data_IF_683699625278
#
_entry.id   IF_683699625278
#
_cell.length_a   1.000
_cell.length_b   1.000
_cell.length_c   1.000
_cell.angle_alpha   90.00
_cell.angle_beta   90.00
_cell.angle_gamma   90.00
#
_symmetry.space_group_name_H-M   'P 1'
#
loop_
_entity.id
_entity.type
_entity.pdbx_description
1 polymer ?
#
# COMPACT_ATOMS: atom_id res chain seq x y z
N UNK A 1 16.02 -18.58 25.11
CA UNK A 1 16.11 -20.31 24.36
C UNK A 1 17.80 -20.20 24.52
N UNK A 2 17.79 -22.09 24.99
CA UNK A 2 18.70 -22.47 25.51
C UNK A 2 19.64 -23.09 24.50
N UNK A 3 20.53 -23.68 24.36
CA UNK A 3 21.26 -24.94 23.80
C UNK A 3 20.53 -26.10 22.96
N UNK A 4 20.55 -26.33 21.78
CA UNK A 4 19.81 -27.03 21.85
C UNK A 4 18.37 -27.17 22.10
N UNK A 5 17.57 -26.40 22.51
CA UNK A 5 16.14 -25.94 22.20
C UNK A 5 15.59 -25.17 20.80
N UNK A 6 14.07 -25.89 20.13
CA UNK A 6 13.46 -25.47 19.22
C UNK A 6 12.70 -24.61 19.87
N UNK A 7 12.77 -23.67 19.88
CA UNK A 7 11.49 -22.10 20.00
C UNK A 7 10.99 -21.64 19.26
N UNK A 8 9.53 -21.92 19.04
CA UNK A 8 8.46 -20.93 18.28
C UNK A 8 8.87 -19.47 19.00
N UNK A 9 8.86 -18.87 17.76
CA UNK A 9 9.23 -17.32 18.22
C UNK A 9 7.52 -16.40 17.67
N UNK A 10 6.94 -15.95 19.42
CA UNK A 10 6.09 -15.07 19.12
C UNK A 10 5.75 -13.95 18.04
N UNK A 11 4.46 -13.85 17.93
CA UNK A 11 4.20 -12.39 16.37
C UNK A 11 4.99 -13.09 14.86
N UNK A 12 5.96 -14.58 15.25
CA UNK A 12 6.97 -14.78 14.01
C UNK A 12 6.01 -14.31 12.36
N UNK A 13 4.98 -14.10 12.32
CA UNK A 13 4.47 -13.99 11.18
C UNK A 13 4.40 -12.58 10.70
N UNK A 14 4.28 -12.22 9.51
CA UNK A 14 4.50 -11.10 8.70
C UNK A 14 3.73 -11.09 7.25
N UNK A 15 3.05 -10.41 7.14
CA UNK A 15 2.43 -10.65 5.52
C UNK A 15 2.99 -8.99 4.90
N UNK A 16 3.09 -8.73 3.55
CA UNK A 16 3.53 -7.35 2.78
C UNK A 16 2.49 -8.08 1.60
N UNK A 17 1.65 -6.79 1.70
CA UNK A 17 0.98 -6.76 0.45
C UNK A 17 1.59 -5.72 -0.74
N UNK A 18 1.90 -5.81 -1.49
CA UNK A 18 2.72 -4.10 -2.76
C UNK A 18 1.96 -4.73 -3.88
N UNK A 19 2.41 -3.53 -4.85
CA UNK A 19 2.36 -3.66 -6.07
C UNK A 19 3.52 -2.97 -6.61
N UNK A 20 3.74 -4.42 -7.92
CA UNK A 20 5.10 -4.45 -8.37
C UNK A 20 5.62 -4.69 -10.19
N UNK A 21 6.01 -4.03 -10.73
CA UNK A 21 6.51 -4.72 -11.58
C UNK A 21 7.20 -6.07 -11.41
N UNK A 22 6.95 -7.44 -12.37
CA UNK A 22 7.67 -8.52 -12.62
C UNK A 22 8.81 -8.52 -12.79
N UNK A 23 9.26 -7.92 -13.31
CA UNK A 23 11.22 -7.71 -13.57
C UNK A 23 11.57 -6.87 -12.29
N UNK A 24 10.88 -5.78 -11.83
CA UNK A 24 11.30 -5.18 -10.85
C UNK A 24 11.43 -6.11 -9.82
N UNK A 25 10.43 -7.13 -9.44
CA UNK A 25 10.86 -7.84 -7.78
C UNK A 25 11.79 -8.67 -7.86
N UNK A 26 11.68 -9.48 -9.43
CA UNK A 26 12.57 -10.28 -9.78
C UNK A 26 14.17 -9.51 -9.76
N UNK A 27 14.39 -8.57 -10.16
CA UNK A 27 15.87 -7.77 -9.35
C UNK A 27 15.65 -7.29 -8.18
N UNK A 28 15.10 -7.15 -7.49
CA UNK A 28 15.32 -6.65 -5.98
C UNK A 28 15.76 -7.83 -5.53
N UNK A 29 14.71 -9.08 -5.58
CA UNK A 29 15.02 -10.52 -4.49
C UNK A 29 16.07 -11.32 -5.50
N UNK A 30 16.84 -11.23 -6.32
CA UNK A 30 18.53 -11.64 -6.97
C UNK A 30 19.26 -9.99 -6.05
N UNK A 31 18.61 -9.11 -6.27
CA UNK A 31 19.97 -8.45 -5.65
C UNK A 31 20.21 -8.17 -3.82
N UNK A 32 19.54 -8.74 -3.55
CA UNK A 32 19.56 -7.72 -1.89
C UNK A 32 18.29 -9.31 -1.28
N UNK A 33 19.51 -9.65 -0.11
CA UNK A 33 19.04 -10.65 0.72
C UNK A 33 18.18 -10.06 1.61
N UNK A 34 16.96 -10.84 2.37
CA UNK A 34 16.52 -10.79 3.93
C UNK A 34 17.59 -10.78 4.98
N UNK A 35 17.68 -9.50 5.49
CA UNK A 35 18.79 -9.54 7.05
C UNK A 35 17.61 -9.73 8.07
N UNK A 36 17.68 -10.44 8.92
CA UNK A 36 17.24 -10.76 10.23
C UNK A 36 17.99 -10.33 11.10
N UNK A 37 17.78 -9.17 12.03
CA UNK A 37 18.79 -9.56 13.37
C UNK A 37 18.07 -9.81 14.43
N UNK A 38 19.10 -10.77 15.01
CA UNK A 38 18.59 -11.28 15.95
C UNK A 38 19.02 -10.51 17.88
N UNK A 39 18.21 -10.02 18.35
CA UNK A 39 18.54 -8.99 19.32
C UNK A 39 18.28 -9.96 20.81
N UNK A 40 18.84 -9.61 21.38
CA UNK A 40 18.70 -10.22 23.12
C UNK A 40 17.97 -9.26 23.49
N UNK A 41 16.96 -8.98 24.26
CA UNK A 41 15.86 -8.10 24.73
C UNK A 41 15.98 -8.25 26.57
N UNK A 42 16.43 -7.62 27.26
CA UNK A 42 16.30 -7.65 28.92
C UNK A 42 16.18 -6.20 28.99
N UNK A 43 15.03 -6.58 30.41
CA UNK A 43 13.99 -5.47 30.92
C UNK A 43 15.02 -4.40 31.68
N UNK A 44 16.49 -4.88 31.89
CA UNK A 44 17.19 -3.80 32.77
C UNK A 44 18.65 -3.44 31.99
N UNK A 45 18.97 -4.23 31.34
CA UNK A 45 20.06 -3.93 30.06
C UNK A 45 19.85 -3.32 28.59
N UNK A 46 20.62 -2.71 27.99
CA UNK A 46 20.14 -2.22 26.69
C UNK A 46 20.21 -3.07 25.69
N UNK A 47 19.10 -3.62 25.17
CA UNK A 47 19.27 -4.57 23.69
C UNK A 47 20.32 -4.61 23.26
N UNK A 48 20.91 -6.41 23.44
CA UNK A 48 22.10 -6.52 22.64
C UNK A 48 22.33 -6.89 21.37
N UNK A 49 22.49 -6.64 20.53
CA UNK A 49 22.59 -7.72 19.10
C UNK A 49 23.49 -8.89 19.27
N UNK A 50 22.68 -10.15 19.12
CA UNK A 50 23.35 -11.16 18.95
C UNK A 50 23.92 -12.13 17.91
N UNK A 51 23.57 -11.61 16.86
CA UNK A 51 23.89 -11.97 15.35
C UNK A 51 22.63 -11.51 14.11
N UNK A 52 22.67 -12.14 13.20
CA UNK A 52 22.57 -11.59 11.86
C UNK A 52 21.85 -13.59 10.52
N UNK A 53 21.15 -13.23 10.30
CA UNK A 53 20.69 -14.24 9.56
C UNK A 53 20.57 -13.50 8.00
N UNK A 54 20.84 -14.15 7.26
CA UNK A 54 20.88 -13.93 5.43
C UNK A 54 19.72 -14.98 4.87
N UNK A 55 18.55 -14.03 4.50
CA UNK A 55 17.85 -15.33 3.98
C UNK A 55 17.67 -15.06 1.97
N UNK A 56 18.05 -15.93 1.42
CA UNK A 56 18.02 -15.53 -0.34
C UNK A 56 16.48 -15.84 -0.49
N UNK A 57 15.70 -14.54 -0.54
CA UNK A 57 15.01 -14.68 -1.39
C UNK A 57 14.39 -15.16 -2.63
N UNK A 58 15.55 -14.84 -3.84
CA UNK A 58 15.70 -15.10 -5.09
C UNK A 58 14.79 -17.12 -5.15
N UNK A 59 15.19 -17.73 -4.18
CA UNK A 59 14.82 -19.29 -4.16
C UNK A 59 13.21 -19.41 -4.52
N UNK A 60 12.52 -18.46 -4.27
CA UNK A 60 11.37 -18.31 -4.18
C UNK A 60 10.76 -18.02 -6.17
N UNK A 61 11.73 -17.54 -6.53
CA UNK A 61 11.23 -17.44 -7.65
C UNK A 61 11.38 -18.63 -9.02
N UNK A 62 12.53 -19.55 -8.11
CA UNK A 62 12.46 -20.65 -8.99
C UNK A 62 11.99 -21.96 -8.55
N UNK A 63 11.18 -21.90 -6.85
CA UNK A 63 10.62 -23.04 -6.82
C UNK A 63 9.12 -23.52 -7.53
N UNK A 64 9.44 -24.33 -8.30
CA UNK A 64 7.75 -24.82 -9.13
C UNK A 64 6.73 -24.52 -8.34
N UNK A 65 6.05 -23.75 -9.63
CA UNK A 65 4.73 -23.28 -9.08
C UNK A 65 3.64 -24.33 -8.09
N UNK A 66 3.15 -24.21 -6.87
CA UNK A 66 2.00 -25.30 -6.63
C UNK A 66 0.90 -24.17 -6.56
N UNK A 67 0.21 -24.78 -7.85
CA UNK A 67 -1.02 -24.49 -8.32
C UNK A 67 -2.17 -25.39 -7.11
N UNK A 68 -2.83 -24.37 -5.94
CA UNK A 68 -3.70 -24.92 -5.73
C UNK A 68 -4.71 -23.72 -5.59
N UNK A 69 -5.71 -24.17 -6.44
CA UNK A 69 -6.48 -23.44 -6.91
C UNK A 69 -6.48 -22.53 -8.22
N UNK A 70 -6.69 -21.39 -8.29
CA UNK A 70 -6.59 -20.03 -8.63
C UNK A 70 -5.46 -18.96 -8.70
N UNK A 71 -4.65 -19.63 -7.67
CA UNK A 71 -3.58 -18.75 -7.18
C UNK A 71 -2.38 -19.58 -7.24
N UNK A 72 -1.25 -18.61 -7.91
CA UNK A 72 0.01 -18.93 -8.00
C UNK A 72 0.89 -18.84 -6.76
N UNK A 73 1.31 -19.95 -6.46
CA UNK A 73 1.79 -19.81 -4.80
C UNK A 73 2.95 -20.32 -5.25
N UNK A 74 4.25 -19.61 -4.66
CA UNK A 74 5.76 -19.78 -4.48
C UNK A 74 5.83 -20.59 -2.77
N UNK A 75 6.54 -21.20 -2.23
CA UNK A 75 7.02 -21.74 -0.77
C UNK A 75 8.13 -22.08 -0.22
N UNK A 76 8.92 -21.45 0.37
CA UNK A 76 9.90 -21.90 1.10
C UNK A 76 9.90 -22.62 2.15
N UNK A 77 10.71 -23.50 2.93
CA UNK A 77 10.59 -23.76 4.21
C UNK A 77 11.85 -24.18 4.73
N UNK A 78 12.90 -23.32 4.73
CA UNK A 78 14.12 -23.82 5.26
C UNK A 78 14.44 -23.25 6.57
N UNK A 79 15.84 -23.92 7.59
CA UNK A 79 16.64 -23.69 8.64
C UNK A 79 17.69 -22.90 7.36
N UNK A 80 17.73 -21.04 8.35
CA UNK A 80 19.19 -20.89 7.77
C UNK A 80 20.16 -20.59 8.94
N UNK A 81 21.23 -20.69 8.84
CA UNK A 81 22.16 -20.39 9.97
C UNK A 81 22.47 -18.53 10.62
N UNK A 82 22.45 -18.77 11.83
CA UNK A 82 22.56 -17.33 12.43
C UNK A 82 23.77 -16.97 12.66
N UNK A 83 24.60 -16.37 12.12
CA UNK A 83 25.85 -15.98 12.35
C UNK A 83 26.32 -14.69 13.35
N UNK A 84 27.38 -14.85 14.38
CA UNK A 84 27.74 -14.00 15.37
C UNK A 84 29.34 -13.43 14.41
N UNK A 85 29.48 -12.24 14.63
CA UNK A 85 30.75 -12.09 13.97
C UNK A 85 31.78 -11.82 15.85
N UNK A 86 32.41 -13.11 15.41
CA UNK A 86 33.50 -13.43 16.82
C UNK A 86 33.98 -12.30 17.50
N UNK A 87 33.53 -10.89 17.86
CA UNK A 87 34.52 -10.48 18.72
C UNK A 87 35.75 -11.11 19.33
N UNK A 88 36.97 -11.56 18.56
CA UNK A 88 37.82 -11.68 19.07
C UNK A 88 38.61 -10.84 19.96
N UNK A 89 39.32 -11.21 20.77
CA UNK A 89 40.43 -10.16 21.62
C UNK A 89 41.30 -9.63 20.51
N UNK A 90 41.21 -8.53 19.83
CA UNK A 90 42.32 -8.23 18.73
C UNK A 90 43.11 -8.03 19.30
N UNK A 91 43.91 -8.22 20.83
CA UNK A 91 45.16 -7.98 21.05
C UNK A 91 46.18 -9.10 20.77
N UNK A 92 46.32 -10.19 20.09
CA UNK A 92 46.74 -11.34 20.50
C UNK A 92 47.30 -11.81 19.25
N UNK A 93 46.66 -11.81 17.94
CA UNK A 93 46.87 -13.10 16.59
C UNK A 93 47.07 -12.09 15.60
N UNK A 94 48.16 -11.41 15.11
CA UNK A 94 48.38 -11.63 13.76
C UNK A 94 48.00 -13.03 12.73
N UNK A 95 46.79 -13.62 12.63
CA UNK A 95 46.82 -14.36 11.44
C UNK A 95 45.32 -13.62 10.28
N UNK A 96 46.39 -13.14 9.47
CA UNK A 96 45.81 -12.59 8.33
C UNK A 96 45.17 -14.05 7.54
N UNK A 97 43.84 -14.41 7.91
CA UNK A 97 42.67 -14.66 7.16
C UNK A 97 42.13 -13.95 6.23
N UNK A 98 42.89 -13.53 4.90
CA UNK A 98 42.46 -13.05 3.41
C UNK A 98 41.17 -12.31 3.55
N UNK A 99 41.11 -11.46 4.71
CA UNK A 99 39.94 -10.35 4.55
C UNK A 99 38.48 -11.11 4.73
N UNK A 100 38.48 -12.43 5.49
CA UNK A 100 37.35 -12.76 5.60
C UNK A 100 36.92 -12.80 7.08
N UNK A 101 35.93 -12.03 7.54
CA UNK A 101 35.18 -11.72 8.84
C UNK A 101 34.94 -13.27 8.96
N UNK A 102 35.84 -13.87 10.51
CA UNK A 102 35.95 -14.72 10.97
C UNK A 102 34.12 -14.92 11.66
N UNK A 103 33.12 -15.34 10.98
CA UNK A 103 31.31 -15.47 11.37
C UNK A 103 32.03 -16.95 12.11
N UNK A 104 30.83 -16.69 13.19
CA UNK A 104 30.62 -18.40 14.06
C UNK A 104 29.06 -18.41 14.16
N UNK A 105 28.56 -19.41 13.50
CA UNK A 105 27.09 -19.40 13.66
C UNK A 105 26.78 -20.35 15.40
N UNK A 106 25.82 -19.40 15.57
CA UNK A 106 25.60 -19.34 17.11
C UNK A 106 23.97 -19.81 17.41
N UNK A 107 23.47 -20.38 16.01
CA UNK A 107 22.05 -21.41 16.21
C UNK A 107 21.12 -21.35 14.52
N UNK A 108 20.24 -21.83 14.56
CA UNK A 108 19.51 -21.60 13.39
C UNK A 108 18.16 -20.81 13.53
N UNK A 109 17.85 -20.15 12.12
CA UNK A 109 16.08 -19.66 12.18
C UNK A 109 15.76 -20.74 11.34
N UNK A 110 14.50 -21.09 11.77
CA UNK A 110 13.31 -21.70 10.66
C UNK A 110 12.50 -20.33 9.71
N UNK A 111 12.78 -20.61 8.66
CA UNK A 111 11.53 -19.39 7.94
C UNK A 111 11.03 -20.30 7.08
N UNK A 112 9.17 -19.79 7.11
CA UNK A 112 8.44 -20.00 6.17
C UNK A 112 8.34 -19.03 5.14
N UNK A 113 8.68 -19.03 4.05
CA UNK A 113 8.44 -17.57 3.11
C UNK A 113 7.18 -18.07 2.03
N UNK A 114 6.32 -17.61 1.41
CA UNK A 114 5.20 -18.03 0.88
C UNK A 114 5.42 -16.86 0.09
N UNK A 115 5.02 -16.54 -1.80
CA UNK A 115 5.00 -15.34 -2.37
C UNK A 115 3.66 -15.60 -3.83
N UNK A 116 2.50 -14.77 -3.16
CA UNK A 116 1.59 -14.91 -3.94
C UNK A 116 1.39 -14.16 -5.14
N UNK A 117 1.29 -14.51 -5.82
CA UNK A 117 0.72 -13.73 -6.83
C UNK A 117 -0.93 -13.24 -7.57
N UNK A 118 -1.23 -12.01 -7.24
CA UNK A 118 -2.59 -12.11 -7.30
C UNK A 118 -2.78 -11.74 -9.00
N UNK A 119 -2.05 -11.52 -9.90
CA UNK A 119 -1.83 -11.08 -11.13
C UNK A 119 -2.55 -9.57 -11.31
N UNK A 120 -2.81 -9.26 -12.28
CA UNK A 120 -2.41 -7.52 -12.72
C UNK A 120 -3.92 -7.08 -12.02
N UNK A 121 -3.51 -5.61 -11.92
CA UNK A 121 -4.74 -4.98 -10.79
C UNK A 121 -5.80 -4.79 -12.01
N UNK A 122 -7.24 -5.56 -11.70
CA UNK A 122 -8.17 -5.03 -13.22
C UNK A 122 -8.41 -3.61 -12.91
N UNK A 123 -8.16 -3.14 -11.65
CA UNK A 123 -8.82 -1.47 -11.64
C UNK A 123 -8.21 -0.57 -12.52
N UNK A 124 -6.94 -0.69 -12.94
CA UNK A 124 -6.07 0.07 -13.80
C UNK A 124 -6.12 0.98 -15.38
N UNK A 125 -7.09 -0.99 -16.05
CA UNK A 125 -7.36 -1.26 -17.57
C UNK A 125 -8.94 -0.83 -17.87
N UNK A 126 -9.66 0.13 -17.35
CA UNK A 126 -11.17 0.31 -17.24
C UNK A 126 -10.97 1.94 -18.01
N UNK A 127 -9.66 2.47 -18.83
CA UNK A 127 -9.54 3.23 -19.74
C UNK A 127 -8.25 3.06 -20.63
N UNK A 128 -8.51 2.10 -21.50
CA UNK A 128 -8.79 2.30 -23.30
C UNK A 128 -7.98 0.78 -23.76
N UNK A 129 -9.08 0.55 -24.49
CA UNK A 129 -9.06 -0.55 -25.65
C UNK A 129 -8.85 -2.28 -25.40
N UNK A 130 -9.76 -2.40 -24.71
CA UNK A 130 -10.20 -4.06 -24.98
C UNK A 130 -10.71 -4.50 -26.27
N UNK A 131 -10.19 -4.26 -27.18
CA UNK A 131 -10.89 -5.70 -28.38
C UNK A 131 -9.20 -5.63 -28.81
N UNK A 132 -8.42 -6.11 -28.32
CA UNK A 132 -7.65 -7.56 -28.67
C UNK A 132 -7.44 -8.43 -28.24
N UNK A 133 -8.17 -9.65 -28.78
CA UNK A 133 -8.01 -10.87 -27.93
C UNK A 133 -6.29 -11.48 -28.06
N UNK A 134 -5.85 -11.11 -26.82
CA UNK A 134 -4.64 -12.22 -27.16
C UNK A 134 -4.81 -13.24 -26.14
N UNK A 135 -4.99 -14.18 -27.23
CA UNK A 135 -4.81 -15.85 -26.65
C UNK A 135 -3.13 -16.06 -26.11
N UNK A 136 -2.75 -16.25 -24.76
CA UNK A 136 -1.38 -16.67 -24.46
C UNK A 136 -0.89 -17.94 -25.46
N UNK A 137 -0.05 -17.70 -26.00
CA UNK A 137 0.60 -18.18 -26.71
C UNK A 137 2.35 -18.07 -26.26
N UNK A 138 2.76 -19.44 -25.91
CA UNK A 138 4.42 -19.74 -25.47
C UNK A 138 5.57 -18.93 -26.22
N UNK A 139 6.09 -18.44 -25.85
CA UNK A 139 7.34 -17.81 -26.83
C UNK A 139 8.25 -18.96 -26.52
N UNK A 140 8.23 -19.52 -28.30
CA UNK A 140 9.22 -20.16 -28.49
C UNK A 140 9.84 -19.45 -29.64
N UNK A 141 11.06 -18.57 -29.76
CA UNK A 141 12.48 -18.61 -30.59
C UNK A 141 11.85 -19.05 -32.10
N UNK A 142 11.81 -17.69 -33.35
CA UNK A 142 12.25 -18.32 -34.53
C UNK A 142 12.82 -16.80 -35.29
N UNK A 143 13.38 -16.42 -35.16
CA UNK A 143 14.21 -15.79 -36.03
C UNK A 143 14.32 -16.21 -37.11
N UNK A 144 14.35 -15.15 -38.34
CA UNK A 144 14.10 -14.77 -40.31
C UNK A 144 12.77 -15.48 -40.79
N UNK A 145 12.51 -15.06 -41.34
CA UNK A 145 12.33 -14.69 -42.76
C UNK A 145 11.91 -13.36 -43.72
N UNK A 146 12.48 -12.86 -44.74
CA UNK A 146 11.90 -12.13 -45.48
C UNK A 146 11.22 -12.71 -46.54
N UNK A 147 10.03 -12.25 -46.92
CA UNK A 147 9.74 -11.99 -48.85
C UNK A 147 8.76 -10.59 -48.59
N UNK A 148 9.24 -10.10 -50.16
CA UNK A 148 8.81 -9.30 -50.42
C UNK A 148 7.43 -9.12 -51.58
N UNK A 149 6.77 -8.72 -51.16
CA UNK A 149 4.81 -8.44 -52.20
C UNK A 149 5.18 -7.76 -53.25
N UNK A 150 5.33 -8.51 -54.81
CA UNK A 150 5.13 -8.04 -55.66
C UNK A 150 3.81 -7.73 -55.86
N UNK A 151 3.23 -6.58 -56.64
CA UNK A 151 2.17 -6.83 -57.30
C UNK A 151 2.41 -6.19 -58.59
N UNK A 152 1.83 -6.60 -59.64
CA UNK A 152 1.96 -5.53 -60.87
C UNK A 152 0.82 -4.66 -61.04
N UNK A 153 1.08 -3.50 -61.86
CA UNK A 153 0.37 -2.23 -62.17
C UNK A 153 -0.85 -2.78 -63.52
N UNK A 154 -2.24 -2.37 -63.38
CA UNK A 154 -2.78 -1.85 -64.59
C UNK A 154 -3.09 -0.36 -64.54
N UNK A 155 -2.34 0.06 -65.82
CA UNK A 155 -2.34 1.47 -66.25
C UNK A 155 -4.11 1.72 -66.39
N UNK A 156 -3.98 3.32 -66.72
CA UNK A 156 -4.81 3.84 -67.43
C UNK A 156 -6.37 4.03 -67.68
N UNK A 157 -7.07 4.68 -67.69
CA UNK A 157 -7.99 5.70 -68.50
C UNK A 157 -8.81 7.28 -67.35
N UNK A 158 -7.77 8.02 -67.88
CA UNK A 158 -8.25 9.18 -67.62
C UNK A 158 -8.86 9.93 -68.18
N UNK A 159 -10.10 11.08 -68.12
CA UNK A 159 -11.15 11.63 -69.02
C UNK A 159 -12.06 11.71 -67.93
N UNK A 160 -12.47 12.67 -68.01
CA UNK A 160 -13.67 13.60 -67.15
C UNK A 160 -13.88 13.32 -65.28
N UNK A 161 -13.34 13.08 -64.51
CA UNK A 161 -13.37 13.65 -63.34
C UNK A 161 -12.49 14.27 -62.61
N UNK A 162 -12.55 15.47 -63.22
CA UNK A 162 -11.19 16.64 -62.60
C UNK A 162 -12.26 17.71 -62.13
N UNK A 163 -13.62 17.47 -62.35
CA UNK A 163 -14.18 18.90 -61.36
C UNK A 163 -14.99 18.13 -59.68
N UNK A 164 -15.61 16.53 -59.94
CA UNK A 164 -16.00 16.31 -58.92
C UNK A 164 -14.55 16.04 -57.34
N UNK A 165 -13.59 15.58 -58.15
CA UNK A 165 -12.59 15.55 -57.76
C UNK A 165 -12.13 16.53 -56.24
N UNK A 166 -12.16 17.99 -57.04
CA UNK A 166 -11.81 19.17 -56.32
C UNK A 166 -13.31 19.63 -55.03
N UNK A 167 -13.85 19.15 -55.47
CA UNK A 167 -15.53 19.47 -54.02
C UNK A 167 -14.91 18.70 -53.09
N UNK A 168 -14.80 17.13 -53.53
CA UNK A 168 -14.78 16.41 -52.57
C UNK A 168 -13.72 16.71 -51.77
N UNK A 169 -12.46 16.97 -52.21
CA UNK A 169 -11.17 17.37 -51.54
C UNK A 169 -11.16 18.61 -50.69
N UNK A 170 -12.45 19.68 -50.80
CA UNK A 170 -12.71 20.99 -50.09
C UNK A 170 -13.21 20.23 -48.78
N UNK A 171 -14.03 19.51 -48.82
CA UNK A 171 -15.39 18.89 -47.88
C UNK A 171 -14.81 17.53 -47.03
N UNK A 172 -13.31 17.34 -47.56
CA UNK A 172 -12.34 16.32 -46.85
C UNK A 172 -11.82 17.61 -46.17
N UNK A 173 -11.05 18.31 -46.68
CA UNK A 173 -10.20 19.36 -45.78
C UNK A 173 -11.10 20.23 -44.79
N UNK A 174 -11.81 20.20 -44.65
CA UNK A 174 -12.97 21.13 -44.10
C UNK A 174 -13.49 19.80 -42.78
N UNK A 175 -13.84 18.88 -43.04
CA UNK A 175 -14.21 17.51 -41.94
C UNK A 175 -12.52 17.33 -41.40
N UNK A 176 -11.22 17.50 -41.75
CA UNK A 176 -9.94 17.46 -40.72
C UNK A 176 -10.25 18.45 -39.93
N UNK A 177 -10.18 19.59 -40.45
CA UNK A 177 -10.54 20.82 -39.67
C UNK A 177 -11.55 20.88 -38.46
N UNK A 178 -12.56 20.45 -38.88
CA UNK A 178 -13.39 19.75 -38.00
C UNK A 178 -13.43 19.47 -36.79
N UNK A 179 -12.55 18.21 -36.94
CA UNK A 179 -12.26 16.78 -36.52
C UNK A 179 -11.00 17.20 -35.56
N UNK A 180 -10.21 18.03 -35.95
CA UNK A 180 -9.12 18.98 -34.94
C UNK A 180 -9.96 19.78 -34.01
N UNK A 181 -10.34 20.43 -34.23
CA UNK A 181 -11.46 21.47 -33.79
C UNK A 181 -11.68 20.96 -32.03
N UNK A 182 -12.55 19.90 -32.96
CA UNK A 182 -13.26 18.83 -31.67
C UNK A 182 -12.40 18.11 -31.08
N UNK A 183 -11.36 17.88 -31.28
CA UNK A 183 -9.99 17.11 -30.61
C UNK A 183 -9.51 17.79 -29.46
N UNK A 184 -9.18 19.79 -30.22
CA UNK A 184 -8.69 20.47 -29.35
C UNK A 184 -9.83 21.12 -28.14
N UNK A 185 -11.07 20.85 -28.42
CA UNK A 185 -12.36 21.13 -27.76
C UNK A 185 -12.52 20.35 -26.62
N UNK A 186 -12.09 19.22 -26.87
CA UNK A 186 -12.34 17.80 -25.89
C UNK A 186 -10.88 17.89 -24.96
N UNK A 187 -9.92 18.23 -25.25
CA UNK A 187 -8.53 18.30 -24.87
C UNK A 187 -8.63 19.41 -23.55
N UNK A 188 -9.11 20.86 -23.86
CA UNK A 188 -9.54 22.01 -23.40
C UNK A 188 -10.37 21.76 -22.49
N UNK A 189 -11.84 20.88 -22.31
CA UNK A 189 -12.71 20.45 -21.50
C UNK A 189 -12.16 19.31 -20.08
N UNK A 190 -11.84 18.67 -20.83
CA UNK A 190 -10.65 17.26 -20.12
C UNK A 190 -9.55 18.20 -19.31
N UNK A 191 -8.70 19.08 -19.71
CA UNK A 191 -8.05 19.93 -18.73
C UNK A 191 -8.73 20.49 -18.02
N UNK A 192 -9.99 21.61 -18.13
CA UNK A 192 -10.47 22.35 -17.33
C UNK A 192 -11.45 21.47 -15.84
N UNK A 193 -11.55 19.98 -16.66
CA UNK A 193 -12.39 19.09 -15.38
C UNK A 193 -11.40 18.56 -14.40
N UNK A 194 -9.58 17.95 -14.78
CA UNK A 194 -8.97 17.74 -14.42
C UNK A 194 -8.26 18.87 -13.56
N UNK A 195 -7.89 20.31 -13.68
CA UNK A 195 -7.81 21.47 -12.77
C UNK A 195 -8.79 21.71 -11.77
N UNK A 196 -9.78 21.49 -12.29
CA UNK A 196 -11.09 21.44 -10.84
C UNK A 196 -10.60 20.15 -10.07
N UNK A 197 -10.56 19.16 -10.48
CA UNK A 197 -10.42 17.72 -9.86
C UNK A 197 -9.00 18.26 -8.91
N UNK A 198 -7.98 18.78 -9.37
CA UNK A 198 -6.67 19.02 -8.75
C UNK A 198 -6.72 20.25 -7.41
N UNK A 199 -7.55 21.12 -7.78
CA UNK A 199 -8.01 21.79 -6.84
C UNK A 199 -8.66 21.40 -5.84
N UNK A 200 -9.97 20.41 -5.44
CA UNK A 200 -10.84 19.79 -4.79
C UNK A 200 -10.00 18.62 -4.35
N UNK A 201 -8.80 18.32 -4.96
CA UNK A 201 -7.97 17.16 -4.40
C UNK A 201 -6.79 18.04 -2.81
N UNK A 202 -6.17 19.14 -3.85
CA UNK A 202 -5.51 20.00 -3.23
C UNK A 202 -6.21 20.62 -1.36
N UNK A 203 -7.48 20.98 -1.91
CA UNK A 203 -8.21 21.30 -0.43
C UNK A 203 -8.51 20.39 0.53
N UNK A 204 -8.88 19.20 -0.41
CA UNK A 204 -8.85 18.42 0.81
C UNK A 204 -8.08 17.51 1.67
N UNK A 205 -6.18 17.90 0.82
CA UNK A 205 -5.32 17.70 1.65
C UNK A 205 -4.91 18.23 2.14
N UNK A 206 -5.39 19.98 2.11
CA UNK A 206 -5.16 20.52 3.03
C UNK A 206 -5.86 20.38 4.32
N UNK A 207 -7.22 20.38 4.20
CA UNK A 207 -7.97 20.00 5.20
C UNK A 207 -7.44 19.05 6.19
N UNK A 208 -7.29 18.06 5.01
CA UNK A 208 -6.25 16.48 6.54
C UNK A 208 -5.19 17.14 7.50
N UNK A 209 -4.67 18.04 6.65
CA UNK A 209 -2.83 18.88 6.97
C UNK A 209 -3.20 19.31 8.44
N UNK A 210 -4.41 20.19 8.14
CA UNK A 210 -4.74 20.95 9.55
C UNK A 210 -5.38 20.33 10.71
N UNK A 211 -6.56 18.99 10.48
CA UNK A 211 -6.84 18.17 11.42
C UNK A 211 -5.80 17.27 12.22
N UNK A 212 -4.66 17.01 10.89
CA UNK A 212 -3.07 16.24 11.75
C UNK A 212 -2.73 17.14 12.74
N UNK A 213 -2.46 18.45 12.48
CA UNK A 213 -1.88 19.92 13.39
C UNK A 213 -2.23 19.77 14.57
N UNK A 214 -4.06 19.86 14.59
CA UNK A 214 -4.99 19.93 15.48
C UNK A 214 -4.45 18.79 16.55
N UNK A 215 -4.37 17.46 15.93
CA UNK A 215 -4.47 16.28 16.65
C UNK A 215 -3.11 16.71 17.23
N UNK A 216 -2.16 16.43 16.65
CA UNK A 216 -0.49 16.49 17.37
C UNK A 216 -0.32 17.20 18.44
N UNK A 217 -1.00 18.50 18.12
CA UNK A 217 -0.99 20.03 19.07
C UNK A 217 -1.62 19.03 20.58
N UNK A 218 -3.15 18.67 20.19
CA UNK A 218 -3.42 17.49 21.16
C UNK A 218 -2.37 17.07 22.08
N UNK A 219 -1.72 16.28 21.31
CA UNK A 219 -1.00 14.57 21.63
C UNK A 219 0.19 15.55 22.67
N UNK A 220 0.50 16.65 22.03
CA UNK A 220 2.11 17.63 22.62
C UNK A 220 1.46 17.89 23.81
N UNK A 221 -0.30 19.12 23.85
CA UNK A 221 -0.58 19.09 25.24
C UNK A 221 -0.43 18.34 26.55
N UNK A 222 -1.19 17.03 25.67
CA UNK A 222 -1.35 15.87 26.55
C UNK A 222 0.24 15.44 27.62
N UNK A 223 0.85 15.27 26.33
CA UNK A 223 2.46 15.41 27.21
C UNK A 223 2.62 16.32 27.87
N UNK A 224 2.59 17.70 27.39
CA UNK A 224 3.52 18.53 28.46
C UNK A 224 2.38 18.91 29.61
N UNK A 225 1.12 18.04 29.72
CA UNK A 225 0.52 18.01 31.30
C UNK A 225 1.13 17.03 31.92
N UNK A 226 1.10 15.40 31.19
CA UNK A 226 1.98 14.49 31.76
C UNK A 226 3.07 14.98 32.58
N UNK A 227 4.00 15.74 32.03
CA UNK A 227 5.49 16.12 32.51
C UNK A 227 4.96 17.02 33.47
N UNK A 228 3.92 17.56 33.37
CA UNK A 228 4.20 18.87 34.81
C UNK A 228 3.41 17.52 35.97
N UNK A 229 2.75 16.84 35.49
CA UNK A 229 2.43 16.06 36.84
C UNK A 229 3.46 15.16 37.24
N UNK A 230 4.27 14.67 36.76
CA UNK A 230 5.67 14.02 36.73
C UNK A 230 6.23 14.82 37.88
N UNK A 231 6.55 16.01 37.41
CA UNK A 231 7.32 17.00 37.92
C UNK A 231 7.12 17.42 39.15
N UNK A 232 5.89 17.54 39.65
CA UNK A 232 4.81 17.38 41.22
C UNK A 232 5.17 16.26 41.66
N UNK A 233 5.17 15.41 41.42
CA UNK A 233 5.52 13.91 42.06
C UNK A 233 6.63 13.78 42.04
N UNK A 234 7.87 14.25 41.69
CA UNK A 234 8.92 14.17 41.56
C UNK A 234 9.40 15.01 43.00
N UNK A 235 8.69 16.50 42.94
CA UNK A 235 9.07 17.20 44.47
C UNK A 235 8.50 16.87 45.37
N UNK A 236 7.18 15.88 45.46
CA UNK A 236 6.67 15.21 46.55
C UNK A 236 7.52 13.84 46.65
N UNK A 237 8.26 13.47 46.05
CA UNK A 237 9.05 12.53 46.34
C UNK A 237 10.28 12.88 47.04
N UNK A 238 10.96 13.52 46.34
CA UNK A 238 12.12 14.41 47.25
C UNK A 238 12.02 15.00 48.57
N UNK A 239 10.87 15.62 48.64
CA UNK A 239 10.08 15.86 50.34
C UNK A 239 10.08 14.82 50.98
N UNK A 240 9.35 13.85 50.78
CA UNK A 240 9.25 12.65 51.49
C UNK A 240 10.46 11.78 51.82
N UNK A 241 11.59 11.58 51.27
CA UNK A 241 12.84 11.45 51.37
C UNK A 241 13.45 12.38 52.29
N UNK A 242 13.88 13.68 51.82
CA UNK A 242 14.10 14.31 53.19
C UNK A 242 13.56 14.10 54.22
N UNK A 243 12.30 14.38 54.55
CA UNK A 243 12.09 13.77 55.60
C UNK A 243 12.43 12.55 56.23
N UNK A 244 12.45 11.69 55.85
CA UNK A 244 12.69 10.45 56.00
C UNK A 244 14.31 10.24 56.69
N UNK A 245 15.18 10.62 55.66
CA UNK A 245 16.40 11.19 56.15
C UNK A 245 16.39 12.18 57.25
N UNK A 246 15.65 12.64 57.69
CA UNK A 246 15.50 13.60 58.91
C UNK A 246 15.06 13.06 60.29
N UNK A 247 13.85 11.44 59.53
CA UNK A 247 13.40 11.04 61.06
C UNK A 247 14.36 9.70 61.39
N UNK A 248 15.47 9.26 60.55
CA UNK A 248 16.70 8.00 59.99
C UNK A 248 17.68 8.62 61.23
N UNK A 249 18.26 9.68 60.80
CA UNK A 249 18.67 10.79 61.44
C UNK A 249 18.54 11.34 63.18
N UNK A 250 17.42 11.25 63.12
CA UNK A 250 17.10 11.65 64.78
C UNK A 250 16.53 9.99 65.54
N UNK A 251 16.57 8.91 65.12
CA UNK A 251 16.64 7.80 65.25
C UNK A 251 17.71 6.98 65.35
N UNK A 252 19.30 7.41 65.15
CA UNK A 252 20.44 7.04 65.15
C UNK A 252 21.07 8.32 65.98
N UNK A 253 20.12 8.86 66.18
CA UNK A 253 20.77 10.14 67.45
C UNK A 253 20.40 9.30 68.92
N UNK A 254 18.96 8.85 68.59
CA UNK A 254 18.48 8.36 70.15
C UNK A 254 18.82 6.99 70.71
N UNK A 255 19.19 5.83 69.16
CA UNK A 255 20.17 4.77 69.57
C UNK A 255 21.53 5.02 70.10
N UNK A 256 22.24 5.82 69.79
CA UNK A 256 23.53 6.06 69.62
C UNK A 256 23.60 6.34 72.08
N UNK A 257 22.52 7.15 72.15
CA UNK A 257 22.13 7.71 73.47
C UNK A 257 21.79 6.73 74.23
N UNK A 258 20.94 5.36 73.61
CA UNK A 258 20.42 4.24 74.36
C UNK A 258 21.33 3.53 74.46
N UNK A 259 22.73 2.96 73.23
CA UNK A 259 23.95 2.57 73.83
C UNK A 259 24.82 3.00 74.98
N UNK A 260 24.55 4.80 74.66
CA UNK A 260 25.67 4.86 76.03
C UNK A 260 24.90 4.89 77.53
N UNK A 261 23.67 4.94 77.31
CA UNK A 261 23.17 5.08 78.48
C UNK A 261 23.27 3.24 79.28
N UNK A 262 23.09 2.27 78.30
CA UNK A 262 23.60 0.88 78.26
C UNK A 262 24.94 0.50 78.59
N UNK A 263 25.60 1.23 78.48
CA UNK A 263 27.82 0.94 78.41
C UNK A 263 27.42 1.41 80.10
N UNK A 264 26.81 2.39 80.19
CA UNK A 264 27.18 3.20 81.96
C UNK A 264 26.41 2.53 82.94
N UNK A 265 25.20 1.51 82.63
CA UNK A 265 24.91 0.97 83.38
C UNK A 265 25.44 -0.60 83.56
N UNK A 266 25.78 -1.21 82.47
CA UNK A 266 26.77 -2.12 83.00
C UNK A 266 28.04 -1.61 83.71
N UNK A 267 28.07 -1.00 83.29
CA UNK A 267 30.26 -0.58 83.81
C UNK A 267 29.34 0.18 85.59
N UNK A 268 28.40 0.32 85.97
CA UNK A 268 28.15 0.41 87.49
C UNK A 268 27.69 -1.04 87.69
N UNK A 269 26.75 -1.96 87.41
CA UNK A 269 26.64 -3.15 87.70
C UNK A 269 28.10 -4.01 87.82
N UNK A 270 29.29 -3.74 86.70
CA UNK A 270 30.36 -4.60 87.17
C UNK A 270 31.26 -3.93 88.41
N UNK A 271 31.19 -2.56 88.54
CA UNK A 271 31.36 -1.91 89.55
C UNK A 271 30.74 -2.36 91.06
N UNK A 272 29.28 -2.94 91.00
CA UNK A 272 28.86 -3.14 91.99
C UNK A 272 29.02 -4.84 93.03
N UNK A 273 29.42 -5.48 91.36
CA UNK A 273 29.82 -6.81 91.49
C UNK A 273 30.59 -7.14 91.77
N UNK A 274 31.72 -5.95 91.93
CA UNK A 274 32.77 -6.23 92.93
C UNK A 274 33.61 -5.78 94.22
N UNK A 275 32.15 -4.71 94.67
CA UNK A 275 31.97 -4.31 95.70
C UNK A 275 31.37 -5.19 96.68
N UNK A 276 30.77 -6.49 96.39
CA UNK A 276 29.74 -7.18 96.97
C UNK A 276 30.49 -8.34 97.74
N UNK A 277 31.93 -8.92 97.37
CA UNK A 277 32.84 -9.49 98.05
C UNK A 277 33.34 -9.65 99.23
N UNK A 278 33.30 -8.21 99.97
CA UNK A 278 34.17 -7.92 101.13
C UNK A 278 32.71 -7.44 102.16
N UNK A 279 33.07 -7.94 103.02
CA UNK A 279 33.01 -7.76 104.89
C UNK A 279 31.50 -8.20 105.05
N UNK A 280 31.00 -9.07 106.13
CA UNK A 280 30.15 -8.90 106.48
C UNK A 280 30.25 -9.12 108.50
N UNK A 281 30.13 -7.97 109.19
CA UNK A 281 29.55 -8.73 110.79
C UNK A 281 29.13 -6.98 111.15
N UNK A 282 27.80 -6.74 110.87
CA UNK A 282 27.20 -6.38 111.68
C UNK A 282 25.39 -6.04 111.64
N UNK A 283 25.08 -7.67 111.76
CA UNK A 283 23.88 -8.05 111.13
C UNK A 283 22.26 -8.22 111.93
N UNK A 284 22.33 -6.97 112.32
CA UNK A 284 20.91 -6.79 112.88
C UNK A 284 20.32 -4.90 112.81
N UNK A 285 20.82 -4.10 112.89
CA UNK A 285 20.75 -2.74 112.41
C UNK A 285 21.21 -2.70 110.46
N UNK A 286 22.22 -3.33 109.88
CA UNK A 286 23.16 -3.31 108.30
C UNK A 286 21.75 -4.25 108.22
N UNK A 287 21.21 -5.45 108.45
CA UNK A 287 19.87 -5.89 107.99
C UNK A 287 18.73 -5.35 107.88
N UNK A 288 18.16 -4.25 109.07
CA UNK A 288 17.57 -3.55 108.66
C UNK A 288 17.42 -2.20 107.78
N UNK A 289 18.59 -1.90 107.48
CA UNK A 289 19.30 -0.56 106.89
C UNK A 289 19.30 -1.33 105.25
N UNK A 290 19.52 -1.95 104.76
CA UNK A 290 19.72 -3.04 104.12
C UNK A 290 18.70 -3.39 103.42
N UNK A 291 17.56 -3.80 104.85
CA UNK A 291 16.30 -4.24 104.21
C UNK A 291 15.55 -2.63 103.84
N UNK A 292 15.89 -1.27 104.07
CA UNK A 292 15.65 -0.40 103.98
C UNK A 292 15.67 0.47 102.16
N UNK A 293 17.31 0.02 102.46
CA UNK A 293 17.71 0.29 101.17
C UNK A 293 17.73 -0.50 99.95
N UNK A 294 17.36 -1.89 100.34
CA UNK A 294 16.47 -2.77 99.08
C UNK A 294 15.41 -2.28 98.81
N UNK A 295 14.46 -2.15 99.89
CA UNK A 295 13.08 -1.05 99.76
C UNK A 295 13.06 -0.02 98.80
N UNK A 296 14.41 0.92 99.06
CA UNK A 296 14.35 2.10 98.38
C UNK A 296 15.00 1.42 96.60
N UNK A 297 15.63 0.89 96.62
CA UNK A 297 16.32 0.40 95.00
C UNK A 297 15.18 -0.47 95.12
N UNK A 298 14.77 -1.21 95.35
CA UNK A 298 13.17 -1.85 94.76
C UNK A 298 12.05 -0.62 94.03
N UNK A 299 11.94 0.59 95.24
CA UNK A 299 11.30 1.37 94.58
C UNK A 299 11.49 2.61 93.65
N UNK A 300 13.42 2.27 93.29
CA UNK A 300 13.84 3.39 92.30
C UNK A 300 13.85 2.21 90.93
N UNK A 301 13.82 0.83 90.65
CA UNK A 301 14.06 -0.39 90.19
C UNK A 301 12.23 -0.06 89.76
N UNK A 302 11.16 0.04 90.58
CA UNK A 302 9.53 -0.05 89.77
C UNK A 302 10.15 1.44 89.28
N UNK A 303 9.92 2.50 89.32
CA UNK A 303 10.19 4.15 89.11
C UNK A 303 10.45 3.45 88.12
N UNK A 304 12.14 2.64 87.48
CA UNK A 304 12.79 2.70 86.47
C UNK A 304 11.74 1.77 84.97
N UNK A 305 11.04 0.83 86.03
CA UNK A 305 10.64 0.28 85.11
C UNK A 305 9.47 0.34 84.79
N UNK A 306 8.70 0.88 85.47
CA UNK A 306 7.36 1.83 85.28
C UNK A 306 7.46 2.98 84.13
N UNK A 307 9.33 3.64 84.34
CA UNK A 307 9.19 4.62 83.08
C UNK A 307 9.64 4.32 81.73
N UNK A 308 10.55 3.20 81.93
CA UNK A 308 10.70 2.21 80.66
C UNK A 308 9.54 1.80 79.90
N UNK A 309 8.33 1.09 80.77
CA UNK A 309 7.23 0.74 80.48
C UNK A 309 6.41 1.68 79.73
N UNK A 310 6.10 3.24 80.61
CA UNK A 310 5.73 3.97 79.88
C UNK A 310 6.20 4.95 78.88
N UNK A 311 7.63 4.07 78.33
CA UNK A 311 8.30 4.57 76.81
C UNK A 311 8.04 3.56 75.96
N UNK A 312 7.55 2.45 76.09
CA UNK A 312 7.33 1.46 74.74
C UNK A 312 5.25 1.88 75.22
N UNK A 313 4.80 2.28 75.94
CA UNK A 313 3.85 2.23 75.64
C UNK A 313 3.06 2.97 74.95
N UNK A 314 4.11 4.30 74.84
CA UNK A 314 3.74 5.92 74.50
C UNK A 314 4.65 5.48 72.69
N UNK A 315 5.46 4.81 72.83
CA UNK A 315 6.02 4.38 71.17
C UNK A 315 5.17 3.28 70.94
N UNK A 316 4.69 2.23 71.24
CA UNK A 316 3.78 1.49 70.49
C UNK A 316 2.42 2.28 70.26
N UNK A 317 1.85 3.29 71.21
CA UNK A 317 0.45 3.97 70.31
C UNK A 317 1.19 5.31 69.09
N UNK A 318 2.35 5.57 68.98
CA UNK A 318 2.42 6.59 68.10
C UNK A 318 2.74 5.58 66.82
N UNK A 319 3.15 4.20 66.91
CA UNK A 319 3.38 3.38 66.27
C UNK A 319 1.76 2.99 65.73
N UNK A 320 1.10 2.71 66.14
CA UNK A 320 -0.47 2.46 66.14
C UNK A 320 -1.39 3.27 65.43
N UNK A 321 -0.79 4.65 65.95
CA UNK A 321 -1.23 5.87 65.15
C UNK A 321 -0.51 6.37 63.48
N UNK A 322 0.48 5.88 63.54
CA UNK A 322 1.07 5.53 62.30
C UNK A 322 0.26 4.79 61.46
N UNK A 323 0.17 3.45 61.51
CA UNK A 323 -0.14 2.19 60.79
C UNK A 323 -1.45 2.29 60.64
N UNK A 324 -2.17 3.46 61.29
CA UNK A 324 -3.89 3.54 61.16
C UNK A 324 -4.07 4.32 59.90
N UNK A 325 -3.17 5.60 59.84
CA UNK A 325 -2.88 6.76 58.80
C UNK A 325 -2.14 5.40 57.14
N UNK A 326 -1.51 4.81 57.29
CA UNK A 326 -1.08 4.37 56.02
C UNK A 326 -2.36 2.86 55.30
N UNK A 327 -3.13 2.70 56.55
CA UNK A 327 -4.28 1.87 56.39
C UNK A 327 -4.99 2.87 55.71
N UNK A 328 -5.32 3.92 56.12
CA UNK A 328 -6.52 4.96 55.35
C UNK A 328 -5.88 5.15 54.16
N UNK A 329 -4.81 5.57 53.74
CA UNK A 329 -4.00 5.83 53.01
C UNK A 329 -3.98 5.05 51.50
N UNK A 330 -3.81 3.71 52.11
CA UNK A 330 -3.95 2.40 51.58
C UNK A 330 -5.61 2.46 50.76
N UNK A 331 -6.26 2.47 51.75
CA UNK A 331 -7.39 2.30 51.32
C UNK A 331 -8.14 3.40 50.28
N UNK A 332 -7.46 4.47 50.44
CA UNK A 332 -7.86 5.67 49.57
C UNK A 332 -7.28 5.10 47.88
N UNK A 333 -5.96 4.60 47.87
CA UNK A 333 -5.04 4.32 46.76
C UNK A 333 -6.28 3.12 46.15
N UNK A 334 -6.55 2.35 46.79
CA UNK A 334 -7.10 0.91 46.58
C UNK A 334 -8.78 1.61 45.86
N UNK A 335 -9.51 2.46 46.18
CA UNK A 335 -10.74 2.86 45.79
C UNK A 335 -10.24 3.42 44.71
N UNK A 336 -9.42 4.35 44.68
CA UNK A 336 -8.65 4.83 43.00
C UNK A 336 -8.14 4.33 42.14
N UNK A 337 -8.08 3.34 42.36
CA UNK A 337 -7.22 1.92 41.58
C UNK A 337 -8.20 0.82 41.27
N UNK A 338 -9.62 1.30 41.78
CA UNK A 338 -11.15 0.38 41.39
C UNK A 338 -11.78 1.51 40.57
N UNK A 339 -11.28 3.17 40.34
CA UNK A 339 -12.09 3.77 39.66
C UNK A 339 -11.74 3.67 38.84
N UNK A 340 -10.11 3.71 38.37
CA UNK A 340 -9.80 4.07 37.13
C UNK A 340 -9.56 2.67 36.58
N UNK A 341 -9.38 0.98 36.92
CA UNK A 341 -10.11 0.27 36.40
C UNK A 341 -11.60 0.23 35.70
N UNK A 342 -12.77 0.98 36.61
CA UNK A 342 -13.62 0.91 35.44
C UNK A 342 -14.26 1.73 34.46
N UNK A 343 -13.06 2.70 34.79
CA UNK A 343 -12.45 3.56 33.46
C UNK A 343 -12.25 3.28 32.50
N UNK A 344 -10.84 1.90 32.41
CA UNK A 344 -10.84 1.34 31.20
C UNK A 344 -11.93 0.38 31.04
N UNK A 345 -12.42 -0.40 31.69
CA UNK A 345 -13.42 -1.37 31.11
C UNK A 345 -14.34 -0.10 30.14
N UNK A 346 -14.98 0.52 30.87
CA UNK A 346 -15.77 1.47 30.34
C UNK A 346 -15.62 1.72 28.56
N UNK A 347 -13.93 2.75 28.70
CA UNK A 347 -13.29 2.56 27.33
C UNK A 347 -13.21 1.63 26.35
N UNK A 348 -12.98 0.42 26.77
CA UNK A 348 -12.99 -0.72 26.27
C UNK A 348 -13.85 -1.14 25.71
N UNK A 349 -14.89 -1.10 26.20
CA UNK A 349 -16.46 -1.87 25.67
C UNK A 349 -17.00 -0.50 24.85
N UNK A 350 -16.48 0.76 24.71
CA UNK A 350 -16.90 1.84 24.18
C UNK A 350 -15.94 1.68 22.93
N UNK A 351 -14.58 1.29 22.77
CA UNK A 351 -13.51 0.88 22.00
C UNK A 351 -14.86 -0.22 21.33
N UNK A 352 -15.13 -1.38 21.45
CA UNK A 352 -15.55 -2.60 20.87
C UNK A 352 -16.96 -1.88 20.48
N UNK A 353 -17.65 -1.12 20.57
CA UNK A 353 -18.90 -0.43 19.97
C UNK A 353 -18.45 0.56 18.72
N UNK A 354 -17.59 1.21 19.06
CA UNK A 354 -16.90 2.23 17.61
C UNK A 354 -16.24 1.10 16.91
N UNK A 355 -15.58 0.05 17.19
CA UNK A 355 -15.54 -1.03 16.11
C UNK A 355 -16.60 -1.63 15.37
N UNK A 356 -17.60 -1.74 15.92
CA UNK A 356 -18.56 -2.87 15.10
C UNK A 356 -19.55 -1.73 14.66
N UNK A 357 -19.54 -0.17 14.73
CA UNK A 357 -20.04 0.94 13.76
C UNK A 357 -19.50 0.97 12.31
N UNK A 358 -17.86 1.06 12.89
CA UNK A 358 -16.99 1.25 11.55
C UNK A 358 -17.01 0.37 10.83
N UNK A 359 -16.95 -0.95 11.39
CA UNK A 359 -17.58 -2.32 10.41
C UNK A 359 -18.88 -2.58 9.39
N UNK A 360 -19.74 -1.84 10.39
CA UNK A 360 -21.37 -1.84 9.75
C UNK A 360 -21.18 -0.39 8.50
N UNK A 361 -20.13 0.63 8.87
CA UNK A 361 -20.36 1.53 7.75
C UNK A 361 -19.35 1.54 6.78
N UNK A 362 -18.34 0.82 6.43
CA UNK A 362 -17.36 0.33 5.93
C UNK A 362 -18.48 -0.73 4.64
N UNK A 363 -19.33 -1.82 5.62
CA UNK A 363 -20.22 -2.48 4.65
C UNK A 363 -21.12 -2.00 3.87
N UNK A 364 -21.88 -0.64 4.22
CA UNK A 364 -22.60 0.26 3.77
C UNK A 364 -22.12 1.10 2.60
N UNK A 365 -20.82 1.63 2.95
CA UNK A 365 -19.81 1.83 1.46
C UNK A 365 -19.30 1.77 0.54
N UNK A 366 -18.96 -0.09 0.91
CA UNK A 366 -19.24 -1.37 -0.09
C UNK A 366 -20.51 -1.78 -0.93
N UNK A 367 -21.72 -1.62 -0.32
CA UNK A 367 -22.69 -1.98 -0.60
C UNK A 367 -22.93 -0.31 -1.69
N UNK A 368 -22.63 0.40 -1.65
CA UNK A 368 -22.89 1.75 -2.32
C UNK A 368 -22.17 2.09 -3.61
N UNK A 369 -20.78 1.57 -3.24
CA UNK A 369 -19.94 1.02 -4.42
C UNK A 369 -20.55 0.15 -5.83
N UNK A 370 -20.96 -0.90 -4.77
CA UNK A 370 -21.88 -1.82 -5.63
C UNK A 370 -23.12 -1.18 -6.51
N UNK A 371 -23.95 -0.71 -5.86
CA UNK A 371 -25.20 0.16 -6.82
C UNK A 371 -24.52 1.23 -7.95
N UNK A 372 -23.35 2.06 -7.25
CA UNK A 372 -23.21 3.05 -8.31
C UNK A 372 -22.65 2.75 -9.71
N UNK A 373 -21.44 1.30 -9.32
CA UNK A 373 -20.52 0.51 -10.69
C UNK A 373 -22.32 -0.31 -11.04
N UNK A 374 -23.13 -0.39 -10.94
CA UNK A 374 -24.36 -1.10 -11.69
C UNK A 374 -25.10 0.15 -12.03
N UNK A 375 -25.35 1.31 -11.39
CA UNK A 375 -25.89 1.85 -12.19
C UNK A 375 -24.78 2.95 -13.31
N UNK A 376 -23.57 2.73 -13.25
CA UNK A 376 -22.58 3.01 -14.19
C UNK A 376 -22.48 1.66 -15.33
N UNK A 377 -22.87 0.96 -14.95
CA UNK A 377 -23.28 -0.41 -16.24
C UNK A 377 -24.28 -0.13 -16.77
N UNK A 378 -25.52 -0.28 -15.85
CA UNK A 378 -26.67 0.34 -16.78
C UNK A 378 -26.88 1.84 -17.84
N UNK A 379 -26.10 2.75 -17.23
CA UNK A 379 -25.61 3.63 -17.97
C UNK A 379 -24.87 3.73 -19.59
N UNK A 380 -23.73 2.78 -19.58
CA UNK A 380 -22.81 2.38 -20.34
C UNK A 380 -23.84 1.69 -21.07
N UNK A 381 -24.16 0.59 -20.56
CA UNK A 381 -25.06 -0.22 -21.66
C UNK A 381 -26.53 0.32 -22.51
N UNK A 382 -26.77 1.24 -21.73
CA UNK A 382 -28.34 2.40 -22.28
C UNK A 382 -27.03 3.10 -23.66
N UNK A 383 -26.14 3.75 -23.60
CA UNK A 383 -25.40 4.43 -24.25
C UNK A 383 -24.55 3.05 -25.56
N UNK A 384 -24.52 2.11 -25.84
CA UNK A 384 -23.97 1.17 -26.60
C UNK A 384 -25.19 0.88 -27.04
N UNK A 385 -25.96 0.42 -26.44
CA UNK A 385 -27.80 0.76 -27.43
C UNK A 385 -27.85 1.88 -28.20
N UNK A 386 -27.65 3.22 -27.87
CA UNK A 386 -28.22 3.97 -28.35
C UNK A 386 -26.99 4.22 -29.70
N UNK A 387 -25.73 3.92 -29.26
CA UNK A 387 -24.92 3.95 -30.59
C UNK A 387 -25.10 2.79 -31.81
N UNK A 388 -25.61 2.07 -31.20
CA UNK A 388 -25.87 0.60 -31.96
C UNK A 388 -26.91 1.68 -33.00
N UNK A 389 -27.72 1.77 -32.37
CA UNK A 389 -29.52 2.36 -33.24
C UNK A 389 -28.55 3.35 -33.80
N UNK A 390 -27.93 4.51 -33.62
CA UNK A 390 -27.00 5.61 -34.82
C UNK A 390 -26.45 4.88 -35.28
N UNK A 391 -25.74 3.72 -35.62
CA UNK A 391 -24.88 2.98 -36.06
C UNK A 391 -25.84 2.22 -37.13
N UNK A 392 -26.71 1.49 -37.16
CA UNK A 392 -28.13 1.44 -37.39
C UNK A 392 -28.80 1.85 -38.31
N UNK A 393 -28.68 3.78 -37.90
CA UNK A 393 -29.40 3.89 -39.09
C UNK A 393 -28.72 5.62 -39.98
N UNK A 394 -27.28 5.12 -39.59
CA UNK A 394 -26.08 5.76 -40.68
C UNK A 394 -25.76 4.95 -41.64
N UNK A 395 -26.20 3.49 -41.22
CA UNK A 395 -25.74 2.40 -42.37
C UNK A 395 -27.00 2.28 -42.87
N UNK A 396 -28.43 2.31 -42.62
CA UNK A 396 -29.83 2.17 -43.74
C UNK A 396 -29.52 3.78 -44.61
N UNK A 397 -29.05 5.16 -43.98
CA UNK A 397 -29.20 6.20 -44.80
C UNK A 397 -27.90 6.09 -45.66
N UNK A 398 -26.76 5.15 -45.63
CA UNK A 398 -25.87 5.05 -45.92
C UNK A 398 -25.99 4.06 -47.54
N UNK A 399 -26.97 2.80 -47.10
CA UNK A 399 -27.29 1.99 -47.95
C UNK A 399 -28.46 2.56 -48.91
N UNK A 400 -29.42 3.38 -48.55
CA UNK A 400 -30.22 4.89 -48.93
C UNK A 400 -29.49 5.47 -50.41
N UNK A 401 -28.61 6.25 -49.83
CA UNK A 401 -27.73 6.98 -50.81
C UNK A 401 -26.72 6.00 -52.46
N UNK A 402 -26.23 5.52 -51.88
CA UNK A 402 -25.96 3.58 -52.38
C UNK A 402 -26.48 3.56 -53.51
N UNK A 403 -28.02 2.98 -53.33
CA UNK A 403 -29.04 2.66 -54.30
C UNK A 403 -29.37 3.62 -55.52
N UNK A 404 -29.17 4.79 -54.53
CA UNK A 404 -29.67 6.21 -55.17
C UNK A 404 -28.75 6.37 -56.27
N UNK A 405 -27.49 6.52 -55.97
CA UNK A 405 -26.25 6.69 -56.85
C UNK A 405 -26.27 5.71 -57.95
N UNK A 406 -26.68 4.58 -57.27
CA UNK A 406 -26.09 3.18 -58.49
C UNK A 406 -27.55 3.25 -59.61
N UNK A 407 -28.94 3.91 -58.78
CA UNK A 407 -29.54 3.53 -60.08
C UNK A 407 -29.83 5.13 -61.10
N UNK A 408 -29.05 6.55 -60.17
CA UNK A 408 -28.60 7.33 -61.23
C UNK A 408 -27.66 6.68 -62.20
N UNK A 409 -27.01 5.92 -61.98
CA UNK A 409 -25.78 5.61 -62.97
C UNK A 409 -26.22 5.05 -63.77
N UNK A 410 -27.34 3.74 -63.56
CA UNK A 410 -27.97 2.87 -64.19
C UNK A 410 -28.89 3.59 -65.37
N UNK A 411 -29.91 4.68 -65.09
CA UNK A 411 -30.34 5.56 -65.72
C UNK A 411 -29.02 6.56 -67.07
N UNK A 412 -28.53 7.03 -66.88
CA UNK A 412 -27.55 7.28 -67.11
C UNK A 412 -26.60 6.29 -68.47
N UNK A 413 -26.42 5.29 -67.75
CA UNK A 413 -26.40 3.87 -68.94
C UNK A 413 -26.84 3.89 -69.95
N UNK A 414 -28.46 3.75 -69.65
CA UNK A 414 -29.46 3.32 -70.46
C UNK A 414 -29.63 4.56 -71.31
N UNK A 415 -29.05 5.83 -70.71
CA UNK A 415 -29.60 7.02 -71.89
C UNK A 415 -28.22 6.98 -72.98
N UNK A 416 -27.09 6.60 -72.32
CA UNK A 416 -26.03 6.57 -73.26
C UNK A 416 -26.15 5.78 -74.33
N UNK A 417 -26.50 4.32 -73.97
CA UNK A 417 -27.08 3.16 -74.70
C UNK A 417 -28.09 3.91 -76.23
N UNK A 418 -29.24 4.33 -75.27
CA UNK A 418 -30.08 5.06 -76.46
C UNK A 418 -29.32 5.72 -77.19
N UNK A 419 -28.46 6.63 -76.82
CA UNK A 419 -27.75 7.74 -77.47
C UNK A 419 -26.78 6.85 -78.63
N UNK A 420 -26.33 5.81 -78.26
CA UNK A 420 -24.75 4.78 -78.86
C UNK A 420 -26.40 4.36 -80.20
N UNK A 421 -27.07 3.67 -79.72
CA UNK A 421 -28.20 3.08 -80.74
C UNK A 421 -28.70 4.33 -81.64
N UNK A 422 -28.90 5.47 -81.11
CA UNK A 422 -29.57 6.37 -82.44
C UNK A 422 -28.14 6.57 -83.59
N UNK A 423 -26.93 6.95 -82.63
CA UNK A 423 -26.09 7.21 -82.94
C UNK A 423 -25.63 6.03 -84.44
N UNK A 424 -25.70 4.75 -84.09
CA UNK A 424 -25.53 3.77 -84.68
C UNK A 424 -26.47 3.85 -85.96
N UNK A 425 -27.61 4.07 -86.26
CA UNK A 425 -28.91 4.12 -86.84
C UNK A 425 -29.01 5.52 -88.16
N UNK A 426 -28.08 6.69 -87.16
CA UNK A 426 -27.31 7.80 -88.05
C UNK A 426 -26.21 7.23 -88.80
N UNK A 427 -25.02 6.68 -88.74
CA UNK A 427 -24.20 5.74 -89.38
C UNK A 427 -24.64 4.75 -90.52
N UNK A 428 -25.38 4.45 -90.25
CA UNK A 428 -26.46 3.17 -91.05
C UNK A 428 -27.11 4.14 -92.15
N UNK A 429 -27.81 5.50 -91.64
CA UNK A 429 -28.40 5.52 -93.00
C UNK A 429 -27.29 6.78 -93.68
N UNK A 430 -26.14 6.86 -93.31
CA UNK A 430 -25.34 7.55 -93.70
C UNK A 430 -24.47 6.79 -94.70
N UNK A 431 -24.14 5.66 -94.27
CA UNK A 431 -24.21 4.37 -95.03
C UNK A 431 -24.37 4.43 -96.53
N UNK A 432 -25.50 4.57 -96.15
CA UNK A 432 -26.74 3.69 -97.40
C UNK A 432 -26.95 5.06 -97.94
N UNK A 433 -26.82 6.07 -97.57
CA UNK A 433 -26.35 7.15 -98.25
C UNK A 433 -25.35 7.82 -99.16
N UNK A 434 -24.69 7.35 -98.65
CA UNK A 434 -23.13 7.27 -99.61
C UNK A 434 -23.10 5.84 -100.76
N UNK A 435 -23.89 5.02 -100.09
CA UNK A 435 -24.01 3.87 -101.50
C UNK A 435 -25.03 4.55 -102.29
N UNK A 436 -26.51 5.38 -102.15
CA UNK A 436 -26.77 5.85 -102.83
C UNK A 436 -26.42 6.72 -103.80
N UNK A 437 -25.32 7.47 -102.93
CA UNK A 437 -24.27 8.59 -103.75
C UNK A 437 -23.82 8.21 -104.93
N UNK A 438 -23.14 6.85 -104.20
CA UNK A 438 -21.96 6.08 -105.45
C UNK A 438 -22.73 5.18 -106.06
N UNK A 439 -24.19 5.06 -106.11
CA UNK A 439 -24.31 4.26 -107.07
C UNK A 439 -25.02 5.51 -107.99
N UNK A 440 -25.58 6.80 -107.72
CA UNK A 440 -25.95 8.13 -108.43
C UNK A 440 -24.26 8.37 -109.27
N UNK A 441 -23.32 8.35 -109.12
CA UNK A 441 -22.09 8.49 -109.60
C UNK A 441 -21.93 7.80 -110.19
N UNK A 442 -21.96 6.04 -110.17
CA UNK A 442 -21.88 5.45 -111.43
C UNK A 442 -23.16 5.25 -112.31
N UNK A 443 -24.36 5.41 -112.24
CA UNK A 443 -25.23 6.60 -113.21
C UNK A 443 -25.13 7.70 -113.89
N UNK A 444 -24.43 8.43 -113.27
CA UNK A 444 -23.79 9.28 -113.97
C UNK A 444 -22.82 9.05 -114.55
N UNK A 445 -22.02 7.96 -114.77
CA UNK A 445 -20.62 8.05 -115.51
C UNK A 445 -21.54 6.52 -116.46
N UNK A 446 -22.76 6.13 -116.17
CA UNK A 446 -23.30 4.95 -117.39
C UNK A 446 -24.02 6.13 -118.17
N UNK A 447 -24.75 7.36 -117.51
CA UNK A 447 -25.12 8.53 -118.76
C UNK A 447 -24.00 9.57 -119.51
N UNK A 448 -22.70 9.21 -118.77
CA UNK A 448 -21.68 10.03 -119.35
C UNK A 448 -21.13 9.13 -120.26
N UNK A 449 -21.30 7.28 -120.13
CA UNK A 449 -21.15 6.73 -121.08
C UNK A 449 -22.03 6.80 -122.38
N UNK A 450 -23.03 7.24 -122.32
CA UNK A 450 -24.12 7.43 -123.60
C UNK A 450 -24.18 8.66 -124.10
N UNK A 451 -22.95 9.74 -123.84
CA UNK A 451 -23.24 10.56 -124.61
C UNK A 451 -21.42 10.60 -125.72
N UNK A 452 -20.94 9.55 -125.19
CA UNK A 452 -19.75 9.42 -126.14
C UNK A 452 -19.65 7.73 -126.45
N UNK A 453 -20.45 7.30 -127.86
CA UNK A 453 -20.55 6.04 -128.97
C UNK A 453 -21.80 6.05 -129.69
N UNK A 454 -21.90 6.87 -130.85
CA UNK A 454 -21.98 5.70 -131.80
C UNK A 454 -23.17 6.91 -133.34
N UNK A 455 -22.07 7.87 -133.74
CA UNK A 455 -22.08 7.59 -135.17
C UNK A 455 -20.45 6.48 -135.71
N UNK A 456 -21.01 6.08 -136.48
CA UNK A 456 -19.97 5.13 -137.63
C UNK A 456 -20.16 3.85 -137.45
N UNK A 457 -21.16 3.33 -138.24
CA UNK A 457 -20.61 1.78 -139.02
C UNK A 457 -19.93 2.04 -139.68
N UNK A 458 -19.28 0.61 -139.64
CA UNK A 458 -18.95 -0.34 -140.47
C UNK A 458 -18.08 -1.78 -139.97
N UNK A 459 -18.75 -2.67 -140.74
CA UNK A 459 -17.57 -3.68 -141.06
C UNK A 459 -17.09 -5.20 -139.73
N UNK A 460 -18.22 -5.80 -140.39
CA UNK A 460 -17.16 -7.46 -140.93
C UNK A 460 -17.03 -8.16 -139.63
N UNK A 461 -17.15 -9.47 -139.10
CA UNK A 461 -17.03 -10.94 -139.47
C UNK A 461 -17.12 -11.77 -138.64
N UNK A 462 -17.93 -13.13 -138.59
CA UNK A 462 -17.86 -14.42 -137.69
C UNK A 462 -18.01 -14.78 -136.86
N UNK A 463 -18.97 -15.30 -136.70
CA UNK A 463 -19.53 -17.16 -136.82
C UNK A 463 -18.75 -17.93 -135.78
N UNK A 464 -19.10 -18.08 -134.50
CA UNK A 464 -20.23 -19.59 -134.46
C UNK A 464 -20.78 -19.25 -133.15
#
# INVERSE_FOLDING_TARGET
IQRCEEKVIDNGFCAFEFVCNPLELFQQLTKEALLIEVIHKDALVKDREIGWCWVNLNELLYIPLSCNGDKQLHFVDEYYPIDQIKQGNWKHSKVECNGKLALSTIGHIRICCSLEDFGRIAHLDNGHNANVSTASLPVRESLLQHVPSHFPNEEKKEGTIAVCNTIYATAKLMEEQIVRELKLWKIEQQNKWHEKWKLIEAKKLSELEERWKEQENHRLQTIAKKKEELLKLEKKLKLSLYDIEGEERKIKLEQTRLEHMKSELESQFKTKQVLCDVDGKTKYEHEQRRCEELREELVKHKKQADASTHKYILNATYLNKKIGQLRMELASTCKELDQYKQQIDSMTHREKDLRIQLKESLKEVSRLQHKLHAKESEYIESEKKHVERLRIELFSKFCFISLYLLNTIFKHLIDLMFFYKRRQHLTDRSKKRNELVSITETLEQITSDDTKKNTVSNQMNHVE
#
